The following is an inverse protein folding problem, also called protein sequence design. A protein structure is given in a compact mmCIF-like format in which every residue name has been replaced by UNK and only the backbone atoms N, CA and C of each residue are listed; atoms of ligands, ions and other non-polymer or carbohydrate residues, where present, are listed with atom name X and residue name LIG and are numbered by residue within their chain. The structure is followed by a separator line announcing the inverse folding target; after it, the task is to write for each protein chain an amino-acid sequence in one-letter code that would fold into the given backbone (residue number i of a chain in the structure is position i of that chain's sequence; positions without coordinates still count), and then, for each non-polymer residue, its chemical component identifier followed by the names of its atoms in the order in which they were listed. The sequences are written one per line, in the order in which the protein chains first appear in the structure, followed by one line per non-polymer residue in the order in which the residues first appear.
data_IF_634099661643
#
_entry.id   IF_634099661643
#
_cell.length_a   1.000
_cell.length_b   1.000
_cell.length_c   1.000
_cell.angle_alpha   90.00
_cell.angle_beta   90.00
_cell.angle_gamma   90.00
#
_symmetry.space_group_name_H-M   'P 1'
#
loop_
_entity.id
_entity.type
_entity.pdbx_description
1 polymer ?
#
# COMPACT_ATOMS: atom_id res chain seq x y z
N UNK A 1 -22.50 -13.19 20.40
CA UNK A 1 -21.67 -12.05 20.28
C UNK A 1 -20.16 -11.99 19.56
N UNK A 2 -19.47 -13.28 20.40
CA UNK A 2 -17.39 -13.35 20.02
C UNK A 2 -17.49 -13.98 18.87
N UNK A 3 -18.59 -14.77 17.61
CA UNK A 3 -18.21 -15.41 16.71
C UNK A 3 -17.86 -14.37 15.69
N UNK A 4 -18.88 -13.48 15.60
CA UNK A 4 -18.84 -12.23 14.79
C UNK A 4 -17.63 -11.49 14.94
N UNK A 5 -16.88 -10.88 15.66
CA UNK A 5 -15.88 -10.46 15.76
C UNK A 5 -14.46 -11.03 15.61
N UNK A 6 -14.78 -12.33 15.96
CA UNK A 6 -13.68 -13.17 15.73
C UNK A 6 -13.98 -13.22 14.20
N UNK A 7 -14.27 -13.68 12.85
CA UNK A 7 -14.79 -13.30 12.16
C UNK A 7 -14.46 -12.36 11.46
N UNK A 8 -14.95 -11.20 11.74
CA UNK A 8 -14.34 -9.60 11.48
C UNK A 8 -12.71 -9.62 11.49
N UNK A 9 -12.12 -9.42 12.73
CA UNK A 9 -10.54 -10.08 12.60
C UNK A 9 -10.13 -10.65 11.68
N UNK A 10 -10.39 -11.95 10.99
CA UNK A 10 -9.85 -12.98 10.53
C UNK A 10 -10.14 -12.63 8.95
N UNK A 11 -11.14 -12.07 8.92
CA UNK A 11 -11.25 -11.06 7.77
C UNK A 11 -10.39 -9.40 7.26
N UNK A 12 -10.59 -9.07 7.86
CA UNK A 12 -9.41 -8.08 7.98
C UNK A 12 -8.05 -8.17 8.27
N UNK A 13 -7.55 -9.08 9.15
CA UNK A 13 -6.14 -10.35 8.70
C UNK A 13 -5.49 -10.93 7.50
N UNK A 14 -6.90 -11.22 6.92
CA UNK A 14 -6.92 -11.96 5.35
C UNK A 14 -6.51 -10.48 4.99
N UNK A 15 -7.18 -9.41 4.49
CA UNK A 15 -7.65 -8.54 3.29
C UNK A 15 -5.92 -7.84 3.75
N UNK A 16 -5.60 -7.59 4.77
CA UNK A 16 -4.33 -7.07 5.08
C UNK A 16 -2.98 -7.80 4.47
N UNK A 17 -2.99 -9.13 5.03
CA UNK A 17 -1.86 -9.98 4.42
C UNK A 17 -2.54 -10.29 2.40
N UNK A 18 -3.33 -10.23 1.95
CA UNK A 18 -3.55 -10.23 0.33
C UNK A 18 -3.12 -9.27 0.40
N UNK A 19 -3.16 -7.68 0.57
CA UNK A 19 -2.69 -6.39 0.16
C UNK A 19 -1.65 -6.30 0.11
N UNK A 20 -1.04 -6.90 0.99
CA UNK A 20 0.55 -6.39 1.20
C UNK A 20 1.37 -7.50 0.35
N UNK A 21 0.54 -8.86 -0.10
CA UNK A 21 1.32 -9.15 -0.68
C UNK A 21 1.07 -8.88 -2.14
N UNK A 22 -0.14 -8.58 -2.61
CA UNK A 22 -0.15 -8.25 -3.82
C UNK A 22 0.77 -6.89 -4.36
N UNK A 23 0.78 -6.00 -3.41
CA UNK A 23 1.32 -4.41 -3.53
C UNK A 23 2.91 -4.88 -3.47
N UNK A 24 3.63 -5.71 -2.69
CA UNK A 24 4.86 -6.36 -2.81
C UNK A 24 4.77 -6.59 -4.31
N UNK A 25 4.32 -7.55 -4.64
CA UNK A 25 4.17 -8.33 -6.05
C UNK A 25 4.30 -7.08 -7.21
N UNK A 26 2.94 -6.41 -6.67
CA UNK A 26 3.19 -5.10 -8.14
C UNK A 26 4.63 -4.28 -7.86
N UNK A 27 5.16 -3.21 -6.63
CA UNK A 27 6.37 -3.10 -6.89
C UNK A 27 7.52 -3.34 -6.98
N UNK A 28 7.73 -5.17 -7.34
CA UNK A 28 8.78 -5.80 -7.86
C UNK A 28 8.82 -6.05 -9.16
N UNK A 29 7.23 -6.10 -9.68
CA UNK A 29 7.23 -5.55 -11.27
C UNK A 29 7.48 -4.99 -11.93
N UNK A 30 7.33 -3.85 -11.13
CA UNK A 30 7.96 -1.88 -11.62
C UNK A 30 8.93 -1.91 -11.44
N UNK A 31 9.69 -2.32 -10.35
CA UNK A 31 11.29 -2.57 -10.02
C UNK A 31 12.04 -2.85 -11.61
N UNK A 32 11.43 -4.30 -12.27
CA UNK A 32 11.69 -4.89 -13.35
C UNK A 32 11.69 -3.96 -14.63
N UNK A 33 10.23 -3.57 -14.27
CA UNK A 33 10.25 -3.08 -15.51
C UNK A 33 11.12 -1.28 -15.63
N UNK A 34 10.94 -0.80 -14.67
CA UNK A 34 11.96 0.42 -14.71
C UNK A 34 13.75 -0.02 -15.12
N UNK A 35 14.10 -1.32 -14.53
CA UNK A 35 15.59 -2.03 -14.90
C UNK A 35 15.46 -1.77 -16.34
N UNK A 36 14.33 -2.28 -17.06
CA UNK A 36 14.01 -3.04 -18.34
C UNK A 36 14.29 -1.12 -19.08
N UNK A 37 13.68 -0.67 -19.08
CA UNK A 37 13.17 0.93 -19.63
C UNK A 37 14.76 1.72 -19.66
N UNK A 38 15.18 1.49 -18.23
CA UNK A 38 16.72 2.42 -17.71
C UNK A 38 17.76 1.86 -19.12
N UNK A 39 17.47 0.19 -19.06
CA UNK A 39 18.59 -0.40 -19.89
C UNK A 39 18.08 0.02 -21.61
N UNK A 40 16.77 0.18 -22.15
CA UNK A 40 16.29 0.11 -23.23
C UNK A 40 17.12 2.20 -23.75
N UNK A 41 17.35 2.76 -22.76
CA UNK A 41 17.11 4.22 -23.38
C UNK A 41 18.36 4.35 -23.13
N UNK A 42 19.37 3.38 -22.02
CA UNK A 42 21.08 3.30 -22.38
C UNK A 42 21.54 3.30 -23.50
N UNK A 43 20.41 2.17 -24.31
CA UNK A 43 20.89 2.17 -25.75
C UNK A 43 20.27 2.93 -26.72
N UNK A 44 19.55 3.52 -26.70
CA UNK A 44 19.39 5.01 -27.16
C UNK A 44 20.18 6.04 -27.73
N UNK A 45 21.18 6.12 -28.57
CA UNK A 45 21.93 7.05 -28.84
C UNK A 45 21.57 8.49 -28.58
N UNK A 46 20.27 8.80 -28.89
CA UNK A 46 19.91 9.98 -29.46
C UNK A 46 18.55 10.41 -28.30
N UNK A 47 18.58 10.23 -26.87
CA UNK A 47 17.20 10.84 -26.26
C UNK A 47 17.70 11.83 -25.80
N UNK A 48 16.75 12.97 -25.90
CA UNK A 48 16.98 14.49 -25.20
C UNK A 48 17.32 14.14 -23.82
N UNK A 49 18.11 15.42 -23.15
CA UNK A 49 18.27 15.71 -22.08
C UNK A 49 16.94 15.70 -21.09
N UNK A 50 15.93 16.60 -21.83
CA UNK A 50 14.63 16.87 -21.28
C UNK A 50 13.85 15.60 -21.12
N UNK A 51 13.98 15.17 -21.76
CA UNK A 51 12.89 13.18 -21.70
C UNK A 51 13.76 12.34 -20.79
N UNK A 52 15.58 12.25 -20.46
CA UNK A 52 15.25 11.54 -19.55
C UNK A 52 15.11 12.44 -18.31
N UNK A 53 15.40 13.56 -18.06
CA UNK A 53 14.52 14.26 -16.67
C UNK A 53 13.34 13.78 -16.10
N UNK A 54 12.58 13.94 -17.56
CA UNK A 54 11.07 13.74 -17.29
C UNK A 54 10.58 12.41 -16.79
N UNK A 55 11.59 11.35 -17.51
CA UNK A 55 11.19 9.96 -16.70
C UNK A 55 11.86 9.72 -15.36
N UNK A 56 12.96 10.48 -14.97
CA UNK A 56 13.45 10.44 -13.84
C UNK A 56 12.53 11.03 -13.01
N UNK A 57 11.71 11.99 -12.98
CA UNK A 57 11.09 12.77 -11.95
C UNK A 57 9.80 11.13 -12.20
N UNK A 58 9.25 11.28 -13.11
CA UNK A 58 8.17 10.02 -13.29
C UNK A 58 8.26 9.23 -12.19
N UNK A 59 9.30 8.05 -12.32
CA UNK A 59 9.60 7.34 -11.77
C UNK A 59 9.66 7.49 -10.14
N UNK A 60 10.16 8.63 -10.01
CA UNK A 60 10.27 9.54 -8.47
C UNK A 60 9.30 9.71 -8.21
N UNK A 61 8.12 10.16 -8.75
CA UNK A 61 7.14 10.46 -8.39
C UNK A 61 6.14 9.13 -8.01
N UNK A 62 5.88 8.32 -9.15
CA UNK A 62 5.33 7.32 -9.21
C UNK A 62 5.81 6.41 -7.73
N UNK A 63 6.79 6.43 -7.35
CA UNK A 63 7.75 5.63 -6.15
C UNK A 63 6.97 6.48 -4.54
N UNK A 64 6.69 7.29 -4.62
CA UNK A 64 6.27 7.85 -3.71
C UNK A 64 4.78 7.87 -3.96
N UNK A 65 3.94 7.89 -4.42
CA UNK A 65 3.01 7.92 -4.80
C UNK A 65 2.15 6.51 -4.15
N UNK A 66 3.07 5.17 -4.54
CA UNK A 66 2.85 3.76 -3.85
C UNK A 66 3.04 4.14 -2.38
N UNK A 67 4.00 4.65 -2.17
CA UNK A 67 4.46 4.59 -0.95
C UNK A 67 3.28 5.60 0.09
N UNK A 68 2.99 6.28 -0.59
CA UNK A 68 1.78 6.86 0.11
C UNK A 68 0.31 5.86 0.37
N UNK A 69 -0.21 5.59 -1.27
CA UNK A 69 -0.61 4.37 -0.82
C UNK A 69 -0.77 3.89 0.22
N UNK A 70 0.64 3.03 0.07
CA UNK A 70 0.74 2.11 1.43
C UNK A 70 0.70 2.46 3.06
N UNK A 71 0.92 3.20 3.03
CA UNK A 71 0.93 4.22 4.10
C UNK A 71 -0.71 4.43 4.46
N UNK A 72 -1.60 5.08 3.21
CA UNK A 72 -2.84 5.37 3.64
C UNK A 72 -3.92 3.92 4.25
N UNK A 73 -3.35 2.90 2.93
CA UNK A 73 -4.15 1.41 3.54
C UNK A 73 -3.64 0.99 4.33
N UNK A 74 -2.25 1.14 5.10
CA UNK A 74 -1.87 0.40 6.64
C UNK A 74 -2.43 1.13 8.15
N UNK A 75 -2.63 2.76 7.62
CA UNK A 75 -3.72 3.37 8.45
C UNK A 75 -5.06 2.89 8.56
N UNK A 76 -5.45 2.53 7.47
CA UNK A 76 -6.67 2.00 7.48
C UNK A 76 -7.09 0.42 7.66
N UNK A 77 -6.39 0.10 7.73
CA UNK A 77 -6.35 -1.20 8.32
C UNK A 77 -6.02 -1.27 10.17
N UNK A 78 -5.13 -0.63 10.46
CA UNK A 78 -5.14 -0.42 11.88
C UNK A 78 -6.56 0.67 12.59
N UNK A 79 -6.68 1.55 11.94
CA UNK A 79 -8.23 1.81 11.79
C UNK A 79 -9.08 1.14 11.97
N UNK A 80 -9.46 0.31 11.41
CA UNK A 80 -10.58 -1.45 11.15
C UNK A 80 -9.81 -1.75 12.14
N UNK A 81 -9.17 -2.46 12.61
CA UNK A 81 -8.38 -3.77 13.66
C UNK A 81 -8.81 -2.77 14.99
N UNK A 82 -8.93 -1.21 15.50
CA UNK A 82 -9.08 -0.27 16.24
C UNK A 82 -10.56 -0.32 16.62
N UNK A 83 -11.03 -0.32 15.84
CA UNK A 83 -12.69 -0.08 15.64
C UNK A 83 -13.32 -1.09 16.18
N UNK A 84 -12.82 -2.12 15.59
CA UNK A 84 -13.67 -3.26 16.43
C UNK A 84 -13.07 -3.85 17.65
N UNK A 85 -11.45 -3.46 17.72
CA UNK A 85 -11.32 -3.72 18.85
C UNK A 85 -11.82 -2.73 20.09
N UNK A 86 -12.23 -1.57 19.93
CA UNK A 86 -12.84 -0.56 20.68
C UNK A 86 -14.05 -0.61 21.70
N UNK A 87 -14.61 -1.95 20.29
CA UNK A 87 -16.31 -2.03 20.68
C UNK A 87 -15.96 -3.24 21.87
N UNK A 88 -15.04 -3.59 22.68
CA UNK A 88 -14.62 -4.25 23.82
C UNK A 88 -14.91 -2.79 25.43
N UNK A 89 -15.13 -1.88 25.07
CA UNK A 89 -15.47 -1.06 26.49
C UNK A 89 -16.76 -1.35 26.53
N UNK A 90 -17.08 -1.64 27.66
CA UNK A 90 -18.51 -1.69 28.17
C UNK A 90 -19.35 -0.67 28.28
N UNK A 91 -19.88 -0.21 27.31
CA UNK A 91 -21.27 0.81 26.80
C UNK A 91 -22.09 0.28 27.91
N UNK A 92 -21.67 0.41 29.49
CA UNK A 92 -22.62 0.98 30.89
C UNK A 92 -21.85 1.24 32.26
N UNK A 93 -21.19 2.54 31.50
CA UNK A 93 -20.47 3.30 32.90
C UNK A 93 -21.25 4.76 32.49
N UNK A 94 -22.28 4.39 32.25
CA UNK A 94 -22.86 6.01 32.64
C UNK A 94 -24.52 5.29 33.19
N UNK A 95 -24.11 5.68 34.63
CA UNK A 95 -24.78 6.58 35.47
C UNK A 95 -27.02 6.39 35.25
N UNK A 96 -27.57 5.86 36.13
CA UNK A 96 -27.92 6.53 37.95
C UNK A 96 -28.60 5.23 38.25
#
# INVERSE_FOLDING_TARGET
MTDAKKMAKQMIDFYKTTFDNSFSAMMMLQEQMERMSTMFWGQMTNLPDESKKALLEWTKNYKKGCEEFKKMMDDSFKKLETYFAEGEKPEKAKAV
#
